data_IF_119218604805
#
_entry.id   IF_119218604805
#
_cell.length_a   1.000
_cell.length_b   1.000
_cell.length_c   1.000
_cell.angle_alpha   90.00
_cell.angle_beta   90.00
_cell.angle_gamma   90.00
#
_symmetry.space_group_name_H-M   'P 1'
#
loop_
_entity.id
_entity.type
_entity.pdbx_description
1 polymer ?
#
# COMPACT_ATOMS: atom_id res chain seq x y z
N UNK A 1 -0.35 12.94 -4.54
CA UNK A 1 0.32 12.62 -2.95
C UNK A 1 -0.83 13.83 -1.76
N UNK A 2 -1.48 13.61 -0.78
CA UNK A 2 -1.67 14.46 -0.03
C UNK A 2 -1.01 14.66 0.83
N UNK A 3 -0.48 15.89 1.64
CA UNK A 3 0.22 16.29 3.05
C UNK A 3 -0.27 17.80 3.67
N UNK A 4 -0.64 17.25 4.66
CA UNK A 4 -0.79 18.60 6.22
C UNK A 4 0.59 18.52 6.99
N UNK A 5 0.52 18.95 8.16
CA UNK A 5 1.56 19.13 9.11
C UNK A 5 1.66 17.83 9.70
N UNK A 6 0.66 17.28 9.61
CA UNK A 6 0.48 16.01 10.36
C UNK A 6 0.34 14.68 10.32
N UNK A 7 0.05 14.63 8.53
CA UNK A 7 -0.82 13.48 8.08
C UNK A 7 0.20 13.37 6.43
N UNK A 8 0.11 12.06 5.97
CA UNK A 8 0.73 12.24 4.61
C UNK A 8 0.00 11.04 4.37
N UNK A 9 -0.90 10.88 3.07
CA UNK A 9 -1.57 10.44 2.26
C UNK A 9 -1.05 9.71 0.72
N UNK A 10 -0.83 8.54 0.91
CA UNK A 10 -0.89 7.90 -0.51
C UNK A 10 -2.01 7.62 -1.15
N UNK A 11 -2.11 7.95 -2.19
CA UNK A 11 -3.25 7.09 -2.64
C UNK A 11 -2.56 6.12 -3.72
N UNK A 12 -3.27 4.65 -3.94
CA UNK A 12 -2.66 3.94 -4.74
C UNK A 12 -4.46 3.11 -5.49
N UNK A 13 -4.53 2.99 -6.76
CA UNK A 13 -5.83 2.67 -7.81
C UNK A 13 -5.56 1.02 -7.83
N UNK A 14 -6.29 0.23 -7.78
CA UNK A 14 -5.95 -0.95 -8.12
C UNK A 14 -7.51 -1.46 -9.25
N UNK A 15 -7.25 -2.26 -9.97
CA UNK A 15 -8.11 -2.58 -10.75
C UNK A 15 -9.01 -3.98 -10.89
N UNK A 16 -8.99 -4.33 -9.71
CA UNK A 16 -9.57 -5.06 -9.09
C UNK A 16 -10.53 -4.68 -7.84
N UNK A 17 -11.16 -6.38 -7.31
CA UNK A 17 -12.11 -5.85 -6.06
C UNK A 17 -11.10 -5.80 -4.99
N UNK A 18 -11.36 -5.29 -3.79
CA UNK A 18 -10.27 -5.59 -2.37
C UNK A 18 -10.46 -6.92 -2.19
N UNK A 19 -11.12 -7.80 -2.17
CA UNK A 19 -10.90 -9.52 -1.97
C UNK A 19 -11.05 -9.97 -2.72
N UNK A 20 -10.10 -9.42 -4.26
CA UNK A 20 -9.78 -10.85 -5.61
C UNK A 20 -8.62 -11.23 -4.71
N UNK A 21 -7.95 -10.47 -3.94
CA UNK A 21 -6.29 -11.19 -3.90
C UNK A 21 -6.45 -10.89 -1.71
N UNK A 22 -5.45 -12.17 -1.38
CA UNK A 22 -5.67 -12.17 0.07
C UNK A 22 -4.87 -10.92 0.64
N UNK A 23 -4.23 -9.78 -0.28
CA UNK A 23 -3.07 -9.15 0.04
C UNK A 23 -2.98 -8.10 -0.99
N UNK A 24 -2.58 -6.69 -0.47
CA UNK A 24 -2.39 -5.81 -1.47
C UNK A 24 -1.12 -5.28 -1.28
N UNK A 25 0.23 -4.70 -2.37
CA UNK A 25 1.17 -4.65 -2.15
C UNK A 25 1.92 -3.01 -2.16
N UNK A 26 2.60 -2.96 -1.68
CA UNK A 26 2.95 -1.18 -1.67
C UNK A 26 4.46 -1.46 -1.93
N UNK A 27 5.21 -0.57 -2.74
CA UNK A 27 6.67 -0.52 -2.64
C UNK A 27 7.30 -0.81 -1.53
N UNK A 28 8.57 -1.01 -1.22
CA UNK A 28 9.30 -0.72 -0.29
C UNK A 28 9.97 0.72 0.02
N UNK A 29 9.86 1.27 -0.71
CA UNK A 29 10.47 2.56 -1.01
C UNK A 29 9.62 3.78 -0.08
N UNK A 30 7.98 3.38 -0.38
CA UNK A 30 7.12 3.98 0.51
C UNK A 30 6.84 3.66 1.92
N UNK A 31 7.48 2.43 2.20
CA UNK A 31 7.21 1.92 3.14
C UNK A 31 8.61 2.33 4.46
N UNK A 32 9.53 2.41 3.92
CA UNK A 32 10.66 3.57 4.23
C UNK A 32 10.71 4.75 4.27
N UNK A 33 9.98 5.76 3.80
CA UNK A 33 9.73 6.53 3.62
C UNK A 33 9.17 7.32 5.06
N UNK A 34 8.07 6.29 4.98
CA UNK A 34 7.09 6.30 6.22
C UNK A 34 7.87 5.96 7.41
N UNK A 35 8.50 5.19 7.68
CA UNK A 35 8.94 4.10 8.44
C UNK A 35 10.37 5.64 9.52
N UNK A 36 10.80 6.64 8.75
CA UNK A 36 11.75 7.63 8.24
C UNK A 36 10.85 9.05 9.21
N UNK A 37 9.07 9.03 8.31
CA UNK A 37 8.70 10.16 8.92
C UNK A 37 8.22 10.40 10.31
N UNK A 38 7.75 11.45 10.50
CA UNK A 38 7.45 12.17 12.30
C UNK A 38 6.12 12.05 11.99
N UNK A 39 5.26 12.02 10.57
CA UNK A 39 3.97 12.34 10.49
C UNK A 39 3.37 10.96 10.03
N UNK A 40 2.23 11.29 10.89
CA UNK A 40 1.00 9.18 10.42
C UNK A 40 0.93 9.54 9.28
N UNK A 41 1.46 8.30 8.70
CA UNK A 41 1.09 7.77 6.82
C UNK A 41 0.27 6.85 6.34
N UNK A 42 -0.73 7.39 5.59
CA UNK A 42 -1.87 6.75 5.15
C UNK A 42 -1.95 6.20 4.06
N UNK A 43 -2.13 4.80 3.82
CA UNK A 43 -2.06 4.43 2.02
C UNK A 43 -3.46 3.95 2.14
N UNK A 44 -4.13 5.16 0.94
CA UNK A 44 -5.73 4.33 0.21
C UNK A 44 -5.23 4.05 -0.89
N UNK A 45 -6.39 2.82 -0.81
CA UNK A 45 -6.34 2.08 -1.74
C UNK A 45 -7.85 2.60 -2.43
N UNK A 46 -8.05 2.54 -3.80
CA UNK A 46 -9.33 2.88 -4.65
C UNK A 46 -9.75 1.51 -5.58
N UNK A 47 -10.04 0.68 -4.96
CA UNK A 47 -10.50 -0.70 -5.55
C UNK A 47 -11.68 -0.27 -6.33
N UNK A 48 -12.17 -1.85 -7.30
CA UNK A 48 -13.33 -1.54 -8.06
C UNK A 48 -14.92 -1.11 -7.42
N UNK A 49 -14.96 -1.73 -6.20
CA UNK A 49 -15.84 -1.89 -4.97
C UNK A 49 -15.65 -1.17 -3.77
N UNK A 50 -14.53 -0.26 -4.11
CA UNK A 50 -14.66 0.79 -2.82
C UNK A 50 -13.41 1.26 -2.67
N UNK A 51 -13.24 2.10 -1.57
CA UNK A 51 -12.18 3.33 -1.27
C UNK A 51 -12.23 2.82 0.25
N UNK A 52 -10.50 1.99 0.34
CA UNK A 52 -10.23 1.89 2.10
C UNK A 52 -8.84 2.19 2.46
N UNK A 53 -8.51 2.29 2.94
CA UNK A 53 -7.19 2.86 3.76
C UNK A 53 -6.17 1.70 4.98
N UNK A 54 -5.06 2.05 5.13
CA UNK A 54 -4.48 1.16 6.10
C UNK A 54 -3.00 2.78 6.06
N UNK A 55 -3.41 2.78 7.94
CA UNK A 55 -2.38 3.62 8.72
C UNK A 55 -1.04 2.25 8.69
N UNK A 56 -0.14 2.91 8.12
CA UNK A 56 1.08 2.12 8.00
C UNK A 56 1.55 2.19 9.65
N UNK A 57 1.77 0.39 9.84
CA UNK A 57 2.32 -0.10 11.20
C UNK A 57 3.57 -1.02 10.70
N UNK A 58 4.19 -1.05 11.44
CA UNK A 58 5.69 -1.45 11.06
C UNK A 58 4.95 -3.16 11.08
N UNK A 59 4.28 -3.71 11.69
CA UNK A 59 3.95 -4.75 12.35
C UNK A 59 3.16 -5.30 11.24
N UNK A 60 2.56 -4.96 10.49
CA UNK A 60 0.90 -5.10 9.50
C UNK A 60 1.08 -5.09 8.25
N UNK A 61 2.54 -5.94 8.00
CA UNK A 61 2.86 -5.99 6.88
C UNK A 61 4.06 -6.97 6.56
N UNK A 62 3.83 -7.61 4.94
CA UNK A 62 5.28 -8.91 5.25
C UNK A 62 6.67 -8.67 3.95
N UNK A 63 7.07 -8.49 4.39
CA UNK A 63 8.26 -8.27 2.87
C UNK A 63 8.29 -8.85 1.95
N UNK A 64 8.53 -9.01 0.82
CA UNK A 64 9.08 -10.08 -0.48
C UNK A 64 9.11 -9.15 -1.35
N UNK A 65 10.17 -10.29 -2.09
CA UNK A 65 11.00 -9.50 -3.53
C UNK A 65 9.42 -9.87 -4.51
N UNK A 66 9.12 -9.02 -5.37
CA UNK A 66 7.95 -9.38 -6.32
C UNK A 66 8.08 -8.64 -7.63
N UNK A 67 7.37 -8.69 -8.18
CA UNK A 67 7.61 -7.58 -9.87
C UNK A 67 6.49 -8.22 -10.73
N UNK A 68 6.67 -7.42 -11.75
CA UNK A 68 6.13 -8.01 -13.23
C UNK A 68 6.94 -8.23 -13.92
N UNK A 69 7.23 -9.36 -14.72
CA UNK A 69 8.06 -9.94 -15.74
C UNK A 69 7.50 -9.83 -17.26
N UNK A 70 5.83 -9.69 -17.13
CA UNK A 70 5.14 -9.08 -18.57
C UNK A 70 5.45 -8.60 -19.91
N UNK A 71 6.40 -7.56 -18.93
CA UNK A 71 7.58 -6.27 -20.03
C UNK A 71 8.46 -6.84 -20.34
N UNK A 72 8.77 -7.88 -20.59
CA UNK A 72 10.56 -8.16 -20.65
C UNK A 72 11.19 -7.48 -19.80
N UNK A 73 11.06 -6.57 -18.92
CA UNK A 73 12.02 -6.27 -17.65
C UNK A 73 11.68 -6.93 -16.75
N UNK A 74 12.97 -7.31 -15.89
CA UNK A 74 12.66 -7.94 -14.38
C UNK A 74 12.75 -6.89 -13.68
N UNK A 75 11.58 -6.49 -13.48
CA UNK A 75 11.38 -5.25 -12.54
C UNK A 75 10.98 -6.04 -10.83
N UNK A 76 12.01 -6.95 -10.34
CA UNK A 76 12.26 -7.27 -9.58
C UNK A 76 12.39 -6.55 -8.38
N UNK A 77 11.66 -6.06 -7.08
CA UNK A 77 12.04 -5.28 -6.00
C UNK A 77 11.37 -5.53 -4.95
N UNK A 78 12.07 -5.47 -3.90
CA UNK A 78 10.99 -5.72 -2.49
C UNK A 78 9.48 -4.63 -2.63
N UNK A 79 8.55 -5.74 -2.22
CA UNK A 79 7.12 -5.44 -1.77
C UNK A 79 6.82 -5.68 -0.29
N UNK A 80 6.09 -4.77 0.60
CA UNK A 80 5.08 -4.88 1.81
C UNK A 80 4.25 -5.10 1.16
N UNK A 81 3.48 -6.20 1.56
CA UNK A 81 2.42 -7.12 1.59
C UNK A 81 1.49 -6.64 2.66
N UNK A 82 0.18 -6.22 2.33
CA UNK A 82 -0.67 -6.12 3.67
C UNK A 82 -2.22 -6.76 3.34
N UNK A 83 -2.28 -7.55 4.37
CA UNK A 83 -3.28 -8.24 4.18
C UNK A 83 -5.13 -7.23 4.04
N UNK A 84 -5.68 -7.77 3.18
CA UNK A 84 -6.70 -6.84 2.94
C UNK A 84 -7.33 -6.60 4.08
N UNK A 85 -7.83 -7.73 5.16
CA UNK A 85 -8.59 -7.56 6.40
C UNK A 85 -7.88 -6.73 6.99
N UNK A 86 -6.77 -5.93 6.92
CA UNK A 86 -6.05 -4.61 8.17
C UNK A 86 -7.16 -3.12 7.00
N UNK A 87 -7.52 -3.34 5.58
CA UNK A 87 -7.86 -2.36 5.37
C UNK A 87 -8.91 -2.20 5.81
N UNK A 88 -8.93 -0.72 6.07
CA UNK A 88 -10.51 0.38 6.56
C UNK A 88 -11.30 0.68 5.67
N UNK A 89 -12.59 0.25 5.63
CA UNK A 89 -13.28 1.07 4.60
C UNK A 89 -13.29 2.71 4.53
N UNK A 90 -13.41 3.61 4.13
CA UNK A 90 -13.60 5.26 4.14
C UNK A 90 -14.96 5.21 4.47
N UNK A 91 -15.65 4.97 3.39
CA UNK A 91 -17.38 5.51 3.16
C UNK A 91 -17.88 3.87 3.45
#
# INVERSE_FOLDING_TARGET
>A
DYEDGRTQVELKSRRCSKDRYPTTMVGMNKIRSAAKSSRRTVFCFKFQDGLYYWDYHPDEYTQAKGGRCDRGCAEISDYAYIKVSHLKAII
#
